data_IF_815109725798
#
_entry.id   IF_815109725798
#
_cell.length_a   1.000
_cell.length_b   1.000
_cell.length_c   1.000
_cell.angle_alpha   90.00
_cell.angle_beta   90.00
_cell.angle_gamma   90.00
#
_symmetry.space_group_name_H-M   'P 1'
#
loop_
_entity.id
_entity.type
_entity.pdbx_description
1 polymer ?
#
# COMPACT_ATOMS: atom_id res chain seq x y z
N UNK A 1 -12.06 -10.84 12.07
CA UNK A 1 -12.16 -12.13 10.99
C UNK A 1 -13.10 -13.17 11.61
N UNK A 2 -13.01 -14.32 12.14
CA UNK A 2 -13.51 -15.37 12.38
C UNK A 2 -14.49 -14.71 13.46
N UNK A 3 -14.48 -14.13 14.62
CA UNK A 3 -15.55 -13.51 15.33
C UNK A 3 -16.61 -12.46 14.76
N UNK A 4 -16.10 -11.79 13.35
CA UNK A 4 -16.82 -11.42 12.28
C UNK A 4 -17.89 -12.68 11.47
N UNK A 5 -17.08 -13.21 10.70
CA UNK A 5 -17.93 -14.32 10.49
C UNK A 5 -18.95 -15.24 11.31
N UNK A 6 -18.46 -15.42 12.63
CA UNK A 6 -19.50 -15.97 13.94
C UNK A 6 -20.32 -15.02 13.87
N UNK A 7 -20.46 -13.64 13.86
CA UNK A 7 -21.97 -12.84 14.42
C UNK A 7 -22.64 -12.39 13.23
N UNK A 8 -21.91 -12.52 11.82
CA UNK A 8 -22.46 -12.62 10.62
C UNK A 8 -23.34 -13.54 10.28
N UNK A 9 -23.08 -14.88 10.49
CA UNK A 9 -23.52 -15.95 9.91
C UNK A 9 -23.97 -17.46 11.43
N UNK A 10 -24.27 -16.12 12.17
CA UNK A 10 -24.96 -16.96 13.45
C UNK A 10 -26.32 -17.75 13.15
N UNK A 11 -27.05 -17.04 12.22
CA UNK A 11 -28.22 -18.61 11.98
C UNK A 11 -27.94 -19.52 11.50
N UNK A 12 -27.05 -19.54 10.84
CA UNK A 12 -26.48 -20.72 9.93
C UNK A 12 -25.33 -21.83 11.01
N UNK A 13 -24.64 -20.58 11.96
CA UNK A 13 -24.05 -21.70 13.37
C UNK A 13 -24.62 -22.11 14.30
N UNK A 14 -26.00 -21.47 14.12
CA UNK A 14 -27.01 -21.91 15.06
C UNK A 14 -27.80 -23.18 14.63
N UNK A 15 -28.10 -23.20 13.27
CA UNK A 15 -28.89 -24.17 12.42
C UNK A 15 -27.45 -25.80 12.57
N UNK A 16 -26.59 -25.77 12.27
CA UNK A 16 -25.77 -26.82 12.47
C UNK A 16 -25.52 -27.26 14.05
N UNK A 17 -25.27 -25.93 14.78
CA UNK A 17 -25.26 -26.48 16.24
C UNK A 17 -26.60 -27.61 16.40
N UNK A 18 -27.73 -27.15 16.25
CA UNK A 18 -29.27 -27.90 16.83
C UNK A 18 -28.86 -29.02 15.70
N UNK A 19 -28.35 -29.36 14.74
CA UNK A 19 -28.15 -30.30 13.81
C UNK A 19 -27.45 -31.64 14.63
N UNK A 20 -26.07 -30.69 15.06
CA UNK A 20 -25.59 -31.48 16.08
C UNK A 20 -25.76 -32.41 17.19
N UNK A 21 -26.63 -31.09 17.91
CA UNK A 21 -27.10 -32.01 19.17
C UNK A 21 -28.18 -32.96 18.27
N UNK A 22 -29.30 -32.68 17.79
CA UNK A 22 -30.08 -33.54 17.38
C UNK A 22 -29.58 -35.08 17.21
N UNK A 23 -28.02 -34.93 16.13
CA UNK A 23 -27.42 -36.15 16.04
C UNK A 23 -26.89 -36.99 17.28
N UNK A 24 -27.00 -36.47 18.68
CA UNK A 24 -26.72 -36.98 19.53
C UNK A 24 -25.17 -36.10 20.44
N UNK A 25 -24.71 -34.75 20.16
CA UNK A 25 -23.87 -34.12 20.37
C UNK A 25 -24.67 -33.53 21.88
N UNK A 26 -23.52 -33.02 23.12
CA UNK A 26 -24.27 -32.72 24.10
C UNK A 26 -23.77 -31.27 23.77
N UNK A 27 -22.49 -30.76 22.90
CA UNK A 27 -22.29 -29.32 22.69
C UNK A 27 -21.55 -28.74 21.54
N UNK A 28 -21.81 -28.19 20.65
CA UNK A 28 -21.00 -27.32 19.94
C UNK A 28 -20.28 -26.47 20.09
N UNK A 29 -19.15 -26.03 19.66
CA UNK A 29 -18.86 -24.68 19.64
C UNK A 29 -17.25 -24.38 18.88
N UNK A 30 -16.89 -23.07 19.33
CA UNK A 30 -16.00 -22.12 18.21
C UNK A 30 -14.83 -21.48 18.76
N UNK A 31 -13.81 -21.61 18.68
CA UNK A 31 -12.64 -20.89 19.30
C UNK A 31 -12.17 -20.05 18.38
N UNK A 32 -11.59 -19.29 18.77
CA UNK A 32 -10.15 -18.27 17.94
C UNK A 32 -8.80 -19.02 18.40
N UNK A 33 -7.62 -18.33 17.73
CA UNK A 33 -6.58 -19.17 17.81
C UNK A 33 -6.02 -18.86 19.15
N UNK A 34 -6.10 -18.37 19.78
CA UNK A 34 -5.87 -18.03 21.30
C UNK A 34 -6.71 -18.57 22.49
N UNK A 35 -7.33 -19.39 21.91
CA UNK A 35 -8.50 -20.71 22.42
C UNK A 35 -9.35 -20.01 23.54
N UNK A 36 -9.82 -18.67 22.97
CA UNK A 36 -11.26 -17.94 23.57
C UNK A 36 -12.10 -18.26 23.04
N UNK A 37 -13.14 -19.00 23.72
CA UNK A 37 -14.59 -19.50 23.18
C UNK A 37 -15.32 -18.60 22.58
N UNK A 38 -15.47 -18.54 21.07
CA UNK A 38 -16.29 -17.32 20.62
C UNK A 38 -17.72 -17.74 20.90
N UNK A 39 -18.16 -18.79 20.31
CA UNK A 39 -19.66 -19.33 20.48
C UNK A 39 -19.87 -20.43 20.61
N UNK A 40 -21.24 -20.76 21.81
CA UNK A 40 -21.33 -22.53 22.28
C UNK A 40 -22.95 -22.52 21.81
N UNK A 41 -23.14 -23.42 21.83
CA UNK A 41 -24.25 -24.05 22.01
C UNK A 41 -24.64 -25.58 22.98
N UNK A 42 -25.70 -25.99 23.80
CA UNK A 42 -26.39 -24.65 24.20
C UNK A 42 -25.25 -23.89 25.31
N UNK A 43 -25.80 -22.93 25.23
CA UNK A 43 -25.48 -21.40 26.17
C UNK A 43 -25.50 -21.97 27.89
N UNK A 44 -24.28 -22.15 28.25
CA UNK A 44 -23.75 -22.65 29.68
C UNK A 44 -24.99 -21.74 30.43
N UNK A 45 -26.14 -21.87 31.39
CA UNK A 45 -26.58 -20.90 32.16
C UNK A 45 -25.67 -20.04 33.42
N UNK A 46 -24.23 -20.96 34.12
CA UNK A 46 -23.49 -20.05 34.38
C UNK A 46 -22.13 -20.08 33.65
N UNK A 47 -21.24 -18.55 33.25
CA UNK A 47 -19.82 -18.70 32.31
C UNK A 47 -18.69 -19.28 32.82
N UNK A 48 -19.12 -20.86 33.39
CA UNK A 48 -17.57 -21.86 33.67
C UNK A 48 -17.27 -22.20 32.40
N UNK A 49 -16.47 -21.64 31.89
CA UNK A 49 -15.47 -22.67 30.90
C UNK A 49 -15.17 -24.30 30.89
N UNK A 50 -15.83 -25.48 30.63
CA UNK A 50 -15.61 -26.28 31.25
C UNK A 50 -14.89 -26.43 30.58
N UNK A 51 -13.10 -27.00 31.49
CA UNK A 51 -11.92 -27.04 30.53
C UNK A 51 -11.50 -28.46 30.02
N UNK A 52 -12.97 -29.21 29.74
CA UNK A 52 -13.27 -30.35 29.01
C UNK A 52 -12.64 -29.83 27.54
N UNK A 53 -11.78 -31.01 26.80
CA UNK A 53 -11.30 -30.54 25.48
C UNK A 53 -12.91 -31.29 24.81
N UNK A 54 -13.22 -30.95 23.94
CA UNK A 54 -14.09 -31.29 23.02
C UNK A 54 -13.31 -32.93 22.30
N UNK A 55 -14.81 -33.90 22.19
CA UNK A 55 -14.39 -34.64 21.98
C UNK A 55 -13.72 -35.05 20.43
N UNK A 56 -14.26 -34.35 19.54
CA UNK A 56 -14.14 -33.83 18.74
C UNK A 56 -13.76 -32.90 17.49
N UNK A 57 -12.44 -32.57 17.14
CA UNK A 57 -11.89 -30.97 16.80
C UNK A 57 -11.56 -30.69 15.47
N UNK A 58 -12.13 -29.53 14.65
CA UNK A 58 -11.22 -29.41 13.32
C UNK A 58 -11.55 -27.98 13.16
N UNK A 59 -9.89 -27.58 12.63
CA UNK A 59 -9.09 -26.27 12.63
C UNK A 59 -9.90 -25.53 11.06
N UNK A 60 -10.23 -23.97 11.24
CA UNK A 60 -10.52 -23.49 10.34
C UNK A 60 -9.00 -22.65 10.19
N UNK A 61 -8.76 -23.00 8.67
CA UNK A 61 -7.79 -22.21 8.25
C UNK A 61 -7.92 -21.20 7.07
N UNK A 62 -6.62 -20.37 7.02
CA UNK A 62 -7.09 -19.56 5.38
C UNK A 62 -5.55 -19.33 5.24
N UNK A 63 -4.98 -20.21 4.31
CA UNK A 63 -3.99 -20.24 3.76
C UNK A 63 -3.45 -21.17 4.68
N UNK A 64 -2.44 -20.81 5.11
CA UNK A 64 -1.81 -21.58 6.20
C UNK A 64 -1.74 -21.28 8.02
N UNK A 65 -2.50 -19.88 7.63
CA UNK A 65 -2.79 -19.64 9.28
C UNK A 65 -4.45 -20.35 9.58
N UNK A 66 -4.14 -20.85 10.86
CA UNK A 66 -5.27 -21.25 12.18
C UNK A 66 -5.88 -20.23 12.32
N UNK A 67 -7.05 -19.89 11.97
CA UNK A 67 -7.52 -18.82 12.61
C UNK A 67 -8.92 -19.15 13.63
N UNK A 68 -8.64 -20.39 13.85
CA UNK A 68 -9.77 -20.69 14.77
C UNK A 68 -9.70 -22.22 14.64
N UNK A 69 -11.17 -23.10 15.71
CA UNK A 69 -11.58 -24.91 15.38
C UNK A 69 -12.97 -24.28 15.92
N UNK A 70 -13.52 -25.70 14.81
CA UNK A 70 -15.11 -26.20 15.72
C UNK A 70 -14.58 -26.78 17.05
N UNK A 71 -15.49 -27.72 17.54
CA UNK A 71 -15.37 -28.46 18.80
C UNK A 71 -16.70 -29.39 18.64
N UNK A 72 -17.01 -30.50 18.81
CA UNK A 72 -18.22 -30.91 19.30
C UNK A 72 -18.02 -32.25 20.32
N UNK A 73 -19.06 -32.32 21.37
CA UNK A 73 -18.69 -32.56 22.62
C UNK A 73 -19.77 -34.05 22.38
N UNK A 74 -19.38 -35.14 23.21
CA UNK A 74 -20.75 -36.31 23.23
C UNK A 74 -20.35 -37.26 22.21
N UNK A 75 -19.93 -37.12 21.07
CA UNK A 75 -20.01 -37.70 19.98
C UNK A 75 -18.42 -38.11 19.30
N UNK A 76 -17.80 -38.90 18.96
CA UNK A 76 -16.39 -39.69 18.74
C UNK A 76 -17.05 -40.35 17.54
N UNK A 77 -16.76 -40.40 16.74
CA UNK A 77 -16.94 -41.20 15.50
C UNK A 77 -16.63 -40.94 14.08
N UNK A 78 -16.24 -41.85 13.35
CA UNK A 78 -15.74 -41.43 12.14
C UNK A 78 -16.54 -40.77 10.99
N UNK A 79 -17.62 -41.07 11.31
CA UNK A 79 -18.75 -40.32 10.57
C UNK A 79 -18.51 -38.58 10.93
N UNK A 80 -18.73 -38.45 12.41
CA UNK A 80 -18.70 -37.23 12.69
C UNK A 80 -17.58 -36.48 12.91
N UNK A 81 -16.55 -37.22 12.36
CA UNK A 81 -15.36 -36.49 12.30
C UNK A 81 -15.14 -36.00 10.73
N UNK A 82 -15.58 -36.53 9.67
CA UNK A 82 -15.54 -36.59 8.28
C UNK A 82 -16.12 -35.21 8.82
N UNK A 83 -17.90 -35.82 8.83
CA UNK A 83 -18.48 -34.17 8.91
C UNK A 83 -17.92 -32.78 9.48
N UNK A 84 -17.88 -32.86 11.06
CA UNK A 84 -17.16 -31.57 11.46
C UNK A 84 -15.71 -30.99 10.66
N UNK A 85 -14.53 -31.92 10.01
CA UNK A 85 -14.15 -31.42 8.86
C UNK A 85 -14.15 -30.84 7.96
N UNK A 86 -15.47 -31.69 6.98
CA UNK A 86 -16.29 -30.85 6.07
C UNK A 86 -16.82 -29.66 6.10
N UNK A 87 -17.91 -29.14 7.37
CA UNK A 87 -18.11 -27.69 7.82
C UNK A 87 -16.59 -26.98 8.03
N UNK A 88 -15.66 -27.78 8.82
CA UNK A 88 -14.39 -26.56 9.15
C UNK A 88 -13.79 -26.39 7.62
N UNK A 89 -13.94 -27.21 6.81
CA UNK A 89 -13.16 -26.72 5.29
C UNK A 89 -14.37 -25.87 4.32
N UNK A 90 -15.77 -26.14 5.05
CA UNK A 90 -16.31 -24.95 4.26
C UNK A 90 -16.30 -23.49 4.97
N UNK A 91 -16.12 -23.36 6.11
CA UNK A 91 -15.89 -22.01 7.09
C UNK A 91 -15.05 -21.46 6.55
N UNK A 92 -13.67 -22.41 6.26
CA UNK A 92 -12.37 -21.96 5.94
C UNK A 92 -12.22 -21.47 4.18
N UNK A 93 -13.60 -22.06 3.48
CA UNK A 93 -13.85 -21.38 2.16
C UNK A 93 -14.21 -19.99 1.91
N UNK A 94 -15.13 -19.61 3.24
CA UNK A 94 -15.73 -18.34 3.51
C UNK A 94 -14.71 -17.53 3.84
N UNK A 95 -14.15 -18.08 4.82
CA UNK A 95 -13.31 -16.82 5.23
C UNK A 95 -12.25 -16.56 4.06
N UNK A 96 -11.68 -17.51 3.70
CA UNK A 96 -10.84 -16.85 2.28
C UNK A 96 -11.70 -16.00 1.63
N UNK A 97 -12.51 -16.17 1.03
CA UNK A 97 -13.46 -15.38 0.46
C UNK A 97 -13.69 -13.83 1.07
N UNK A 98 -13.89 -14.13 2.22
CA UNK A 98 -13.99 -12.55 2.70
C UNK A 98 -12.74 -11.77 2.60
N UNK A 99 -11.66 -12.37 3.28
CA UNK A 99 -10.53 -11.83 3.27
C UNK A 99 -10.13 -11.57 1.46
N UNK A 100 -10.52 -12.03 0.52
CA UNK A 100 -9.92 -11.89 -0.92
C UNK A 100 -10.94 -10.94 -1.37
N UNK A 101 -12.13 -10.48 -0.55
CA UNK A 101 -12.89 -9.47 -0.97
C UNK A 101 -12.09 -7.88 -0.67
N UNK A 102 -11.75 -8.51 0.76
CA UNK A 102 -11.18 -7.09 1.58
C UNK A 102 -9.94 -7.08 1.39
N UNK A 103 -9.61 -7.59 0.38
CA UNK A 103 -8.48 -7.66 0.00
C UNK A 103 -8.30 -6.39 -1.75
N UNK A 104 -9.06 -6.68 -2.51
CA UNK A 104 -9.81 -6.46 -3.72
C UNK A 104 -10.29 -4.84 -3.12
N UNK A 105 -10.81 -4.94 -2.21
CA UNK A 105 -11.70 -3.55 -1.52
C UNK A 105 -10.40 -3.02 -1.44
N UNK A 106 -9.66 -2.96 -0.64
CA UNK A 106 -8.07 -2.29 -0.21
C UNK A 106 -7.38 -1.74 -1.74
N UNK A 107 -7.31 -3.10 -2.68
CA UNK A 107 -6.55 -2.43 -4.05
C UNK A 107 -7.55 -1.48 -4.79
N UNK A 108 -9.24 -1.70 -4.80
CA UNK A 108 -10.10 -0.49 -5.56
C UNK A 108 -9.83 0.97 -4.81
N UNK A 109 -9.77 0.66 -3.68
CA UNK A 109 -9.71 1.79 -2.55
C UNK A 109 -7.79 2.53 -3.25
N UNK A 110 -7.29 1.93 -3.18
CA UNK A 110 -5.43 2.36 -3.57
C UNK A 110 -5.61 2.78 -4.94
N UNK A 111 -6.12 2.09 -5.94
CA UNK A 111 -6.73 2.09 -7.08
C UNK A 111 -7.30 3.97 -7.92
N UNK A 112 -8.68 4.09 -7.06
CA UNK A 112 -9.39 4.90 -7.01
C UNK A 112 -8.57 6.10 -6.56
N UNK A 113 -7.50 6.26 -5.34
CA UNK A 113 -6.65 7.16 -5.03
C UNK A 113 -5.66 7.90 -6.02
N UNK A 114 -5.28 6.43 -6.26
CA UNK A 114 -3.82 6.64 -7.79
C UNK A 114 -4.84 7.37 -8.86
N UNK A 115 -5.83 7.35 -9.24
CA UNK A 115 -7.06 7.56 -10.19
C UNK A 115 -7.10 9.08 -10.38
N UNK A 116 -7.39 9.51 -8.72
CA UNK A 116 -7.71 10.64 -8.30
C UNK A 116 -6.32 11.76 -8.38
N UNK A 117 -5.16 10.90 -7.67
CA UNK A 117 -4.00 11.41 -8.08
C UNK A 117 -3.47 12.03 -9.50
N UNK A 118 -3.86 11.14 -10.08
CA UNK A 118 -3.99 11.12 -11.89
C UNK A 118 -4.61 12.40 -12.28
N UNK A 119 -5.48 12.66 -12.19
CA UNK A 119 -6.54 13.28 -12.52
C UNK A 119 -5.96 14.76 -11.61
N UNK A 120 -6.12 14.63 -10.72
CA UNK A 120 -5.98 15.99 -10.34
C UNK A 120 -4.66 17.04 -10.37
N UNK A 121 -3.47 15.83 -11.03
CA UNK A 121 -2.36 16.38 -11.77
C UNK A 121 -2.46 16.50 -13.48
N UNK A 122 -3.57 15.78 -13.96
CA UNK A 122 -3.54 16.28 -15.03
C UNK A 122 -4.60 17.50 -15.34
N UNK A 123 -5.39 17.63 -14.62
CA UNK A 123 -5.95 18.56 -13.94
C UNK A 123 -5.31 20.18 -14.01
N UNK A 124 -4.56 19.77 -13.02
CA UNK A 124 -3.43 21.11 -13.06
C UNK A 124 -2.40 21.03 -14.01
N UNK A 125 -2.15 20.23 -14.42
CA UNK A 125 -1.36 20.22 -16.40
C UNK A 125 -1.85 20.98 -17.28
N UNK A 126 -2.82 21.19 -17.19
CA UNK A 126 -3.86 21.73 -18.26
C UNK A 126 -3.88 23.15 -18.58
N UNK A 127 -3.13 23.72 -17.45
CA UNK A 127 -2.98 25.41 -17.52
C UNK A 127 -1.96 26.31 -17.63
N UNK A 128 -1.02 24.99 -18.10
CA UNK A 128 0.22 25.69 -17.71
C UNK A 128 0.97 25.85 -19.18
N UNK A 129 1.75 27.47 -19.28
CA UNK A 129 1.97 28.06 -20.27
C UNK A 129 3.80 27.62 -20.53
N UNK A 130 4.34 27.38 -19.62
CA UNK A 130 5.72 27.29 -19.14
C UNK A 130 5.85 26.22 -18.50
N UNK A 131 7.21 25.37 -19.09
CA UNK A 131 7.92 24.07 -18.59
C UNK A 131 8.46 24.51 -17.32
N UNK A 132 8.55 26.11 -16.31
CA UNK A 132 9.02 26.07 -15.16
C UNK A 132 7.91 26.11 -14.50
N UNK A 133 6.78 26.83 -14.59
CA UNK A 133 5.37 26.64 -13.49
C UNK A 133 5.02 25.04 -13.42
N UNK A 134 5.30 24.23 -14.66
CA UNK A 134 5.11 22.61 -14.95
C UNK A 134 5.95 22.27 -13.58
N UNK A 135 7.15 22.12 -13.93
CA UNK A 135 8.25 21.67 -12.73
C UNK A 135 7.93 22.61 -11.04
N UNK A 136 7.81 23.83 -11.01
CA UNK A 136 7.42 23.77 -10.11
C UNK A 136 6.40 23.21 -9.00
N UNK A 137 5.45 23.22 -9.79
CA UNK A 137 4.08 22.51 -9.40
C UNK A 137 4.23 21.22 -9.32
N UNK A 138 5.14 20.76 -10.56
CA UNK A 138 5.47 18.93 -9.76
C UNK A 138 5.92 19.15 -8.59
N UNK A 139 6.78 19.91 -8.28
CA UNK A 139 7.72 19.98 -7.37
C UNK A 139 6.85 20.14 -5.70
N UNK A 140 6.11 21.02 -5.86
CA UNK A 140 4.70 21.16 -4.95
C UNK A 140 4.29 20.02 -4.98
N UNK A 141 4.14 19.41 -5.65
CA UNK A 141 2.91 18.13 -5.63
C UNK A 141 3.69 16.99 -5.42
N UNK A 142 4.80 16.75 -5.49
CA UNK A 142 5.52 15.79 -4.74
C UNK A 142 5.87 15.87 -3.17
N UNK A 143 6.62 17.05 -3.27
CA UNK A 143 6.29 17.18 -1.58
C UNK A 143 5.26 16.88 -0.59
N UNK A 144 3.65 17.34 -1.16
CA UNK A 144 2.43 17.35 -0.45
C UNK A 144 2.07 15.66 -0.42
N UNK A 145 2.42 14.95 -1.62
CA UNK A 145 2.10 13.41 -1.58
C UNK A 145 3.02 12.71 -1.14
N UNK A 146 4.47 12.66 -0.85
CA UNK A 146 5.26 12.33 -0.45
C UNK A 146 5.36 12.74 1.08
N UNK A 147 4.78 13.43 1.53
CA UNK A 147 4.57 14.05 2.64
C UNK A 147 5.91 14.40 3.86
N UNK A 148 6.55 15.50 2.88
CA UNK A 148 8.12 16.26 3.01
C UNK A 148 8.46 17.05 3.02
N UNK A 149 9.01 17.67 3.58
CA UNK A 149 9.17 19.54 3.97
C UNK A 149 9.51 20.18 3.04
N UNK A 150 10.58 19.47 2.05
CA UNK A 150 10.49 20.23 0.44
C UNK A 150 10.55 18.83 -0.58
N UNK A 151 10.86 19.54 -1.53
CA UNK A 151 11.19 18.53 -2.69
C UNK A 151 11.61 19.38 -4.16
N UNK A 152 12.66 18.84 -5.08
CA UNK A 152 13.09 19.40 -6.14
C UNK A 152 12.88 18.45 -7.29
N UNK A 153 13.02 18.83 -8.50
CA UNK A 153 13.11 18.12 -9.67
C UNK A 153 14.19 19.14 -10.62
N UNK A 154 15.26 18.16 -11.72
CA UNK A 154 16.57 18.59 -12.41
C UNK A 154 16.26 17.79 -13.11
N UNK A 155 16.21 18.60 -14.47
CA UNK A 155 16.48 17.87 -16.14
C UNK A 155 17.92 18.95 -16.58
N UNK A 156 18.38 17.50 -17.18
CA UNK A 156 19.71 18.66 -17.81
C UNK A 156 19.18 17.82 -19.19
N UNK A 157 19.34 19.09 -20.35
CA UNK A 157 18.62 18.56 -21.57
C UNK A 157 20.18 19.05 -22.30
N UNK A 158 20.74 18.25 -23.50
CA UNK A 158 21.67 18.20 -23.83
C UNK A 158 21.56 19.76 -24.90
N UNK A 159 20.72 21.03 -24.53
CA UNK A 159 20.48 21.94 -25.77
C UNK A 159 19.92 23.40 -25.21
N UNK A 160 19.66 22.71 -24.05
CA UNK A 160 18.79 23.88 -22.90
C UNK A 160 19.51 24.06 -21.48
N UNK A 161 19.46 25.33 -20.87
CA UNK A 161 20.06 25.28 -19.80
C UNK A 161 19.70 24.09 -18.41
N UNK A 162 20.15 23.92 -18.01
CA UNK A 162 19.46 22.92 -16.99
C UNK A 162 18.34 23.25 -16.03
N UNK A 163 17.03 22.79 -16.21
CA UNK A 163 15.33 23.21 -15.32
C UNK A 163 15.52 22.70 -14.14
N UNK A 164 15.44 23.62 -13.58
CA UNK A 164 15.56 23.30 -11.75
C UNK A 164 13.85 24.16 -11.34
N UNK A 165 13.37 23.34 -10.42
CA UNK A 165 12.54 23.59 -9.70
C UNK A 165 12.86 23.27 -8.03
N UNK A 166 12.33 23.93 -7.06
CA UNK A 166 12.20 23.77 -5.76
C UNK A 166 11.07 24.26 -5.35
N UNK A 167 10.36 22.89 -4.38
CA UNK A 167 9.79 23.89 -3.28
C UNK A 167 10.07 23.38 -1.55
N UNK A 168 9.47 23.94 -0.80
CA UNK A 168 9.40 25.43 -0.97
C UNK A 168 10.43 26.53 -1.55
N UNK A 169 11.52 26.40 -1.04
CA UNK A 169 12.99 26.68 -1.20
C UNK A 169 14.14 25.69 -1.85
N UNK A 170 15.05 26.19 -1.96
CA UNK A 170 16.35 25.61 -2.22
C UNK A 170 17.14 25.26 -1.48
N UNK A 171 17.11 23.77 -0.63
CA UNK A 171 17.50 23.65 0.60
C UNK A 171 19.32 22.88 0.31
N UNK A 172 19.30 22.47 -0.79
CA UNK A 172 20.95 22.03 -1.14
C UNK A 172 21.93 23.21 -2.03
N UNK A 173 22.81 23.21 -1.21
CA UNK A 173 23.47 23.99 -2.52
C UNK A 173 23.93 22.94 -3.79
N UNK A 174 25.00 23.86 -4.68
CA UNK A 174 24.78 23.46 -6.06
C UNK A 174 25.81 22.51 -5.97
N UNK A 175 26.79 22.48 -5.43
CA UNK A 175 28.01 21.04 -4.93
C UNK A 175 27.22 19.56 -4.79
N UNK A 176 26.60 19.85 -3.26
CA UNK A 176 25.72 18.74 -2.61
C UNK A 176 24.84 17.78 -4.02
N UNK A 177 23.88 18.59 -4.25
CA UNK A 177 23.35 18.91 -5.48
C UNK A 177 24.26 17.87 -7.09
N UNK A 178 25.40 18.39 -7.21
CA UNK A 178 26.46 17.62 -8.21
C UNK A 178 26.45 16.26 -8.09
N UNK A 179 26.75 16.43 -6.62
CA UNK A 179 27.17 14.82 -6.10
C UNK A 179 25.94 13.86 -6.40
N UNK A 180 25.27 14.35 -5.54
CA UNK A 180 23.85 13.51 -5.88
C UNK A 180 23.21 13.22 -7.04
N UNK A 181 23.68 14.21 -8.49
CA UNK A 181 23.45 14.04 -9.71
C UNK A 181 24.32 13.13 -10.43
N UNK A 182 25.44 12.92 -9.92
CA UNK A 182 26.37 12.53 -10.23
C UNK A 182 26.51 10.95 -10.00
N UNK A 183 25.79 10.82 -8.83
CA UNK A 183 25.28 9.19 -7.99
C UNK A 183 24.13 8.56 -9.16
N UNK A 184 23.18 9.52 -9.27
CA UNK A 184 22.13 9.01 -9.87
C UNK A 184 22.67 8.83 -11.26
N UNK A 185 23.11 9.55 -12.01
CA UNK A 185 24.03 9.15 -13.20
C UNK A 185 24.57 7.75 -13.35
N UNK A 186 24.99 7.01 -12.66
CA UNK A 186 25.72 6.09 -12.70
C UNK A 186 24.84 4.92 -12.45
N UNK A 187 24.24 5.11 -11.31
CA UNK A 187 23.16 4.34 -10.50
C UNK A 187 21.77 3.92 -11.53
N UNK A 188 21.12 4.33 -12.03
CA UNK A 188 19.76 4.76 -12.35
C UNK A 188 18.94 3.94 -11.49
N UNK A 189 19.12 4.09 -9.98
CA UNK A 189 18.27 3.41 -9.48
C UNK A 189 17.65 4.53 -8.03
N UNK A 190 16.57 4.39 -7.14
CA UNK A 190 16.36 5.09 -6.07
C UNK A 190 17.50 5.15 -5.49
N UNK A 191 17.65 5.99 -4.46
CA UNK A 191 18.78 6.11 -3.51
C UNK A 191 18.05 6.89 -1.94
N UNK A 192 18.02 6.39 -1.31
CA UNK A 192 17.46 6.85 -0.25
C UNK A 192 19.12 6.91 1.21
N UNK A 193 18.60 7.91 1.58
CA UNK A 193 20.22 8.27 2.95
C UNK A 193 19.08 9.23 3.69
N UNK A 194 19.87 9.20 4.76
CA UNK A 194 19.60 9.17 6.04
C UNK A 194 20.73 9.94 6.93
N UNK A 195 20.50 11.25 7.72
CA UNK A 195 21.59 11.69 8.89
C UNK A 195 22.57 10.93 9.36
N UNK A 196 21.93 9.27 9.42
CA UNK A 196 22.54 8.44 9.76
C UNK A 196 23.52 7.52 9.31
N UNK A 197 23.47 7.97 8.19
CA UNK A 197 24.20 7.07 7.21
C UNK A 197 25.44 7.98 6.29
N UNK A 198 25.69 8.83 6.58
CA UNK A 198 26.84 10.17 6.19
C UNK A 198 27.67 10.88 7.02
N UNK A 199 28.52 10.29 6.72
CA UNK A 199 29.87 10.72 7.76
C UNK A 199 30.10 11.99 7.93
N UNK A 200 29.71 13.49 7.66
CA UNK A 200 29.28 14.42 7.22
C UNK A 200 28.27 14.92 7.54
N UNK A 201 28.18 15.67 8.37
CA UNK A 201 26.44 16.53 9.49
C UNK A 201 25.88 16.87 7.92
N UNK A 202 24.82 16.35 7.16
CA UNK A 202 24.24 16.56 5.75
C UNK A 202 23.38 17.82 5.89
N UNK A 203 23.32 18.89 5.17
CA UNK A 203 21.86 19.85 5.29
C UNK A 203 20.58 18.90 5.39
N UNK A 204 20.45 18.45 5.04
CA UNK A 204 18.89 17.60 5.22
C UNK A 204 19.00 15.78 6.12
N UNK A 205 17.69 15.86 7.15
CA UNK A 205 17.42 14.81 7.64
C UNK A 205 17.26 13.53 7.17
N UNK A 206 16.83 13.33 5.88
CA UNK A 206 16.56 12.02 5.21
C UNK A 206 16.70 13.11 3.66
N UNK A 207 16.76 12.35 2.83
CA UNK A 207 16.84 12.21 1.28
C UNK A 207 16.27 11.23 0.54
N UNK A 208 15.62 11.19 -0.38
CA UNK A 208 15.22 9.89 -1.04
C UNK A 208 15.39 10.85 -2.60
N UNK A 209 15.95 10.40 -3.84
CA UNK A 209 16.59 10.23 -4.87
C UNK A 209 15.84 9.55 -5.57
N UNK A 210 14.70 9.95 -6.57
CA UNK A 210 14.90 8.50 -7.48
C UNK A 210 14.75 9.44 -9.48
N UNK A 211 15.39 8.14 -10.37
CA UNK A 211 15.45 8.82 -11.58
C UNK A 211 14.07 9.23 -12.03
N UNK A 212 14.42 10.17 -13.11
CA UNK A 212 12.97 10.71 -13.95
C UNK A 212 13.39 10.12 -15.63
N UNK A 213 12.30 9.61 -16.00
CA UNK A 213 12.87 9.57 -17.55
C UNK A 213 12.24 10.51 -18.42
N UNK A 214 13.25 11.56 -18.45
CA UNK A 214 13.14 12.21 -19.67
C UNK A 214 13.89 12.22 -21.11
N UNK A 215 13.08 11.93 -22.27
CA UNK A 215 13.44 11.97 -23.78
C UNK A 215 14.26 12.82 -23.78
N UNK A 216 15.86 12.11 -24.50
CA UNK A 216 16.93 13.12 -24.41
C UNK A 216 17.89 13.92 -23.42
N UNK A 217 17.09 14.00 -22.24
CA UNK A 217 17.57 14.19 -20.75
C UNK A 217 19.39 13.48 -20.73
N UNK A 218 20.40 14.43 -20.89
CA UNK A 218 21.38 13.58 -20.02
C UNK A 218 21.08 12.71 -18.30
N UNK A 219 20.36 13.92 -17.41
CA UNK A 219 19.86 13.77 -15.94
C UNK A 219 18.60 14.08 -15.94
N UNK A 220 17.74 13.27 -15.32
CA UNK A 220 16.56 13.62 -14.61
C UNK A 220 16.28 13.10 -13.45
N UNK A 221 16.06 14.08 -12.34
CA UNK A 221 16.04 13.64 -11.02
C UNK A 221 14.71 14.14 -10.40
N UNK A 222 14.49 13.48 -9.87
CA UNK A 222 13.57 14.19 -8.27
C UNK A 222 13.69 13.58 -7.11
N UNK A 223 13.81 14.88 -6.39
CA UNK A 223 14.50 14.43 -5.04
C UNK A 223 13.81 14.90 -4.55
N UNK A 224 13.73 14.26 -2.90
CA UNK A 224 12.56 14.48 -1.67
C UNK A 224 13.58 14.58 -0.17
N UNK A 225 12.98 15.89 0.29
CA UNK A 225 14.02 15.76 1.69
C UNK A 225 13.16 16.03 2.77
N UNK A 226 13.44 15.52 3.92
CA UNK A 226 12.50 15.60 5.25
C UNK A 226 11.40 15.23 5.08
N UNK A 227 11.44 14.00 5.21
CA UNK A 227 10.02 13.09 5.44
C UNK A 227 9.23 13.81 7.04
N UNK A 228 8.12 13.72 6.40
CA UNK A 228 7.83 14.59 7.53
C UNK A 228 6.94 13.29 9.11
N UNK A 229 7.04 12.95 10.14
CA UNK A 229 6.60 12.35 11.08
C UNK A 229 7.78 11.24 11.17
N UNK A 230 8.40 10.36 10.34
CA UNK A 230 9.08 9.43 9.93
C UNK A 230 10.37 9.48 8.59
N UNK A 231 10.81 8.37 8.91
CA UNK A 231 11.93 8.19 7.63
C UNK A 231 11.31 7.58 6.31
N UNK A 232 11.64 7.57 5.17
CA UNK A 232 11.38 7.28 3.65
C UNK A 232 11.36 5.86 4.15
N UNK A 233 10.18 4.97 3.53
CA UNK A 233 9.72 3.31 3.43
C UNK A 233 9.35 3.05 2.57
N UNK A 234 9.61 1.99 1.95
CA UNK A 234 8.90 1.32 0.49
C UNK A 234 8.07 1.98 -0.27
N UNK A 235 6.50 2.27 0.50
CA UNK A 235 5.45 2.82 0.21
C UNK A 235 5.85 4.35 -0.47
N UNK A 236 7.12 5.11 0.28
CA UNK A 236 6.92 6.00 -0.08
C UNK A 236 7.78 6.35 -1.33
N UNK A 237 9.01 5.40 -1.90
CA UNK A 237 9.82 4.78 -2.89
C UNK A 237 8.94 4.69 -3.75
N UNK A 238 7.93 4.18 -4.01
CA UNK A 238 6.84 3.27 -4.33
C UNK A 238 6.28 4.82 -5.08
N UNK A 239 5.75 5.50 -4.75
CA UNK A 239 5.05 6.61 -4.40
C UNK A 239 6.17 7.71 -5.14
N UNK A 240 7.35 8.06 -5.27
CA UNK A 240 8.05 8.98 -5.83
C UNK A 240 8.63 8.06 -7.04
N UNK A 241 8.97 6.65 -7.61
CA UNK A 241 9.01 6.67 -8.47
C UNK A 241 7.61 6.67 -9.29
N UNK A 242 6.41 6.45 -9.24
CA UNK A 242 5.01 6.45 -10.14
C UNK A 242 4.93 8.52 -10.23
N UNK A 243 5.50 8.85 -9.67
CA UNK A 243 5.40 10.12 -9.74
C UNK A 243 6.65 11.22 -10.53
N UNK A 244 7.55 10.55 -10.37
CA UNK A 244 8.93 10.91 -11.45
C UNK A 244 8.58 9.85 -13.03
N UNK A 245 8.00 8.84 -12.88
CA UNK A 245 7.54 8.65 -14.53
C UNK A 245 6.55 9.52 -14.83
N UNK A 246 5.61 10.29 -14.30
CA UNK A 246 4.80 10.77 -14.38
C UNK A 246 5.30 12.14 -14.59
N UNK A 247 5.79 12.83 -14.28
CA UNK A 247 6.79 14.10 -14.36
C UNK A 247 7.39 14.31 -15.46
N UNK A 248 8.33 12.92 -15.74
CA UNK A 248 8.58 12.54 -17.10
C UNK A 248 8.60 13.09 -18.22
N UNK A 249 7.11 12.12 -18.26
CA UNK A 249 5.99 12.36 -19.43
C UNK A 249 5.25 13.38 -19.55
N UNK A 250 5.44 14.29 -18.47
CA UNK A 250 4.15 15.93 -18.57
C UNK A 250 5.52 16.95 -18.95
N UNK A 251 7.04 16.55 -18.77
CA UNK A 251 7.97 17.95 -18.89
C UNK A 251 7.94 17.38 -20.51
N UNK A 252 8.13 15.88 -20.95
CA UNK A 252 8.07 15.99 -22.63
C UNK A 252 7.13 16.63 -23.28
N UNK A 253 6.25 16.22 -23.23
CA UNK A 253 4.63 16.89 -23.15
C UNK A 253 4.21 18.46 -23.35
N UNK A 254 4.94 19.19 -22.25
CA UNK A 254 5.42 20.43 -22.37
C UNK A 254 6.51 20.88 -23.44
N UNK A 255 7.43 20.03 -23.61
CA UNK A 255 8.45 20.33 -24.07
C UNK A 255 8.29 20.57 -25.45
N UNK A 256 7.89 19.21 -26.01
CA UNK A 256 7.01 18.65 -27.31
C UNK A 256 5.95 20.31 -27.47
N UNK A 257 5.33 20.56 -26.95
CA UNK A 257 3.86 22.18 -26.89
C UNK A 257 4.82 22.85 -27.17
N UNK A 258 5.95 23.44 -26.85
CA UNK A 258 7.13 24.56 -26.90
C UNK A 258 7.27 24.48 -28.37
N UNK A 259 8.41 23.61 -28.48
CA UNK A 259 9.16 23.22 -30.02
C UNK A 259 8.17 23.81 -31.22
N UNK A 260 7.01 22.97 -30.93
CA UNK A 260 6.19 23.42 -32.30
C UNK A 260 5.24 24.37 -32.14
N UNK A 261 5.08 24.96 -31.33
CA UNK A 261 5.00 26.91 -31.16
C UNK A 261 5.86 27.68 -31.91
N UNK A 262 7.08 27.73 -31.24
CA UNK A 262 8.27 28.08 -31.98
C UNK A 262 8.35 27.99 -32.91
N UNK A 263 8.12 26.90 -33.84
CA UNK A 263 8.24 26.66 -34.87
C UNK A 263 7.19 27.06 -36.47
N UNK A 264 6.45 26.92 -35.64
CA UNK A 264 4.97 27.75 -36.13
C UNK A 264 4.88 29.75 -36.37
N UNK A 265 5.60 30.04 -35.09
CA UNK A 265 6.09 31.19 -35.10
C UNK A 265 6.98 31.55 -36.32
N UNK A 266 8.21 30.62 -36.35
CA UNK A 266 9.31 30.79 -37.27
C UNK A 266 8.91 30.68 -38.66
N UNK A 267 7.77 30.28 -39.03
CA UNK A 267 6.88 30.32 -40.53
C UNK A 267 6.24 31.17 -40.90
N UNK A 268 5.91 32.81 -40.21
CA UNK A 268 4.80 33.38 -40.40
C UNK A 268 5.82 34.38 -40.55
#
# INVERSE_FOLDING_TARGET
>A
MLADIVAIQHDHLEALAHDWLAAGATAFCIWNPQNELLARWPMLANGSSNGTAPNLTASIQVGNLTIGALGVFGIDTDQARVRLQAEANLLSQLAHLERDLNSMAAELIDTRDQLLALYNLTEATRHYVGIDETLERLAYETAKLVKAESAFLIVDLPQRPRLKAYYPSKMLDDETLAECLTMMQASRQPFLSTRDTVSDDPPYRSLLLVPMQVRQSKTAVLGVMNKLGDDFMSPDVKMAKAIADYAGAQIENVLLFQASVEQTRLQT
#
